data_IF_562601503140
#
_entry.id   IF_562601503140
#
_cell.length_a   1.000
_cell.length_b   1.000
_cell.length_c   1.000
_cell.angle_alpha   90.00
_cell.angle_beta   90.00
_cell.angle_gamma   90.00
#
_symmetry.space_group_name_H-M   'P 1'
#
loop_
_entity.id
_entity.type
_entity.pdbx_description
1 polymer ?
#
# COMPACT_ATOMS: atom_id res chain seq x y z
N UNK A 1 -43.47 14.94 11.45
CA UNK A 1 -42.49 15.09 10.28
C UNK A 1 -40.96 14.34 10.74
N UNK A 2 -40.80 13.66 11.64
CA UNK A 2 -40.19 12.89 12.21
C UNK A 2 -39.22 11.73 12.10
N UNK A 3 -39.82 10.75 11.32
CA UNK A 3 -39.55 9.60 11.37
C UNK A 3 -38.62 9.32 10.08
N UNK A 4 -38.69 10.32 9.41
CA UNK A 4 -38.10 10.50 8.11
C UNK A 4 -36.20 10.50 8.18
N UNK A 5 -36.07 11.54 9.63
CA UNK A 5 -34.43 12.18 9.59
C UNK A 5 -33.80 11.18 9.95
N UNK A 6 -34.47 9.71 11.10
CA UNK A 6 -33.58 8.63 11.42
C UNK A 6 -33.42 7.80 10.82
N UNK A 7 -33.88 7.36 9.83
CA UNK A 7 -33.64 7.02 8.92
C UNK A 7 -32.70 7.28 7.69
N UNK A 8 -33.26 8.69 7.26
CA UNK A 8 -32.52 9.42 6.18
C UNK A 8 -30.34 9.55 6.87
N UNK A 9 -30.34 9.27 8.48
CA UNK A 9 -29.25 9.36 9.22
C UNK A 9 -28.48 7.99 9.14
N UNK A 10 -29.05 6.98 9.11
CA UNK A 10 -29.02 5.82 8.66
C UNK A 10 -28.51 4.92 7.37
N UNK A 11 -29.05 5.78 6.50
CA UNK A 11 -28.76 5.44 5.31
C UNK A 11 -27.20 5.93 4.94
N UNK A 12 -27.26 7.31 4.88
CA UNK A 12 -26.12 8.16 5.24
C UNK A 12 -24.80 7.35 6.23
N UNK A 13 -24.74 6.79 7.58
CA UNK A 13 -24.08 5.87 7.59
C UNK A 13 -23.38 4.47 7.08
N UNK A 14 -24.63 3.95 6.36
CA UNK A 14 -24.46 3.18 5.64
C UNK A 14 -23.61 2.97 4.21
N UNK A 15 -24.15 4.27 3.45
CA UNK A 15 -23.62 4.91 2.37
C UNK A 15 -21.90 5.14 2.05
N UNK A 16 -22.20 6.16 3.43
CA UNK A 16 -20.64 6.35 3.51
C UNK A 16 -19.74 4.94 4.40
N UNK A 17 -20.15 3.51 4.37
CA UNK A 17 -19.67 2.66 4.70
C UNK A 17 -19.32 1.97 3.55
N UNK A 18 -20.29 2.08 2.72
CA UNK A 18 -20.03 0.93 1.16
C UNK A 18 -19.06 2.15 0.74
N UNK A 19 -19.18 3.48 0.45
CA UNK A 19 -17.99 4.28 -0.08
C UNK A 19 -16.65 3.91 0.47
N UNK A 20 -16.75 3.68 1.77
CA UNK A 20 -15.24 3.32 2.90
C UNK A 20 -14.70 2.19 2.09
N UNK A 21 -15.65 0.99 1.83
CA UNK A 21 -15.36 -0.54 1.80
C UNK A 21 -14.89 -0.29 0.03
N UNK A 22 -15.67 0.38 -0.88
CA UNK A 22 -15.15 0.14 -2.45
C UNK A 22 -14.01 1.28 -2.08
N UNK A 23 -14.16 2.23 -1.58
CA UNK A 23 -12.94 3.05 -1.88
C UNK A 23 -11.14 2.44 -1.37
N UNK A 24 -11.83 1.67 -0.37
CA UNK A 24 -10.46 0.69 0.17
C UNK A 24 -9.98 -0.67 -0.75
N UNK A 25 -11.23 -1.04 -1.17
CA UNK A 25 -10.98 -1.95 -2.48
C UNK A 25 -9.52 -1.95 -3.42
N UNK A 26 -10.70 -0.85 -3.96
CA UNK A 26 -9.95 0.32 -4.97
C UNK A 26 -8.45 0.55 -4.72
N UNK A 27 -8.29 1.12 -3.90
CA UNK A 27 -6.95 1.49 -3.13
C UNK A 27 -5.79 0.15 -2.92
N UNK A 28 -6.42 -0.96 -2.36
CA UNK A 28 -5.73 -1.66 -2.26
C UNK A 28 -5.30 -2.53 -3.55
N UNK A 29 -6.25 -2.76 -4.33
CA UNK A 29 -6.44 -3.40 -5.98
C UNK A 29 -5.30 -2.36 -6.56
N UNK A 30 -5.16 -0.68 -6.90
CA UNK A 30 -3.82 -0.62 -7.43
C UNK A 30 -2.67 -0.69 -6.57
N UNK A 31 -2.81 -0.35 -5.41
CA UNK A 31 -1.57 -0.95 -4.72
C UNK A 31 -1.24 -2.33 -5.01
N UNK A 32 -1.45 -3.07 -5.29
CA UNK A 32 -1.47 -4.24 -5.27
C UNK A 32 -0.69 -4.62 -7.33
N UNK A 33 -1.44 -3.73 -7.60
CA UNK A 33 -0.83 -3.54 -9.51
C UNK A 33 0.54 -3.19 -9.20
N UNK A 34 0.44 -1.74 -8.45
CA UNK A 34 1.87 -1.18 -8.58
C UNK A 34 2.78 -1.79 -7.90
N UNK A 35 2.67 -2.34 -6.64
CA UNK A 35 3.76 -3.63 -6.01
C UNK A 35 3.88 -4.75 -6.86
N UNK A 36 3.62 -4.91 -7.30
CA UNK A 36 3.77 -6.23 -8.30
C UNK A 36 4.10 -5.77 -9.70
N UNK A 37 4.25 -4.85 -10.24
CA UNK A 37 5.17 -3.51 -11.46
C UNK A 37 6.58 -3.76 -10.71
N UNK A 38 6.94 -2.99 -9.33
CA UNK A 38 8.02 -2.35 -8.68
C UNK A 38 8.52 -4.15 -8.48
N UNK A 39 8.06 -5.11 -8.10
CA UNK A 39 8.67 -6.49 -7.93
C UNK A 39 8.74 -6.91 -9.22
N UNK A 40 8.15 -6.99 -10.32
CA UNK A 40 8.86 -7.04 -11.91
C UNK A 40 10.38 -6.81 -12.26
N UNK A 41 10.37 -5.23 -11.98
CA UNK A 41 11.12 -4.20 -12.38
C UNK A 41 12.64 -4.48 -11.86
N UNK A 42 12.13 -4.57 -10.09
CA UNK A 42 13.18 -4.91 -8.91
C UNK A 42 13.66 -6.67 -9.69
N UNK A 43 13.27 -7.32 -9.93
CA UNK A 43 13.44 -8.86 -10.39
C UNK A 43 14.51 -8.80 -11.63
N UNK A 44 13.62 -7.77 -12.72
CA UNK A 44 14.29 -7.28 -14.04
C UNK A 44 15.49 -7.07 -13.88
N UNK A 45 15.47 -5.75 -12.55
CA UNK A 45 17.05 -4.78 -12.50
C UNK A 45 18.50 -6.10 -11.70
N UNK A 46 18.06 -7.07 -10.55
CA UNK A 46 18.88 -8.22 -9.78
C UNK A 46 19.33 -9.19 -11.44
N UNK A 47 18.37 -9.57 -12.50
CA UNK A 47 18.83 -10.47 -13.33
C UNK A 47 19.81 -10.01 -14.12
N UNK A 48 19.92 -8.28 -14.72
CA UNK A 48 20.77 -7.98 -15.53
C UNK A 48 21.78 -7.70 -14.71
N UNK A 49 21.97 -7.33 -13.43
CA UNK A 49 23.25 -7.20 -12.61
C UNK A 49 23.99 -8.27 -12.48
N UNK A 50 23.04 -9.94 -12.36
CA UNK A 50 23.99 -10.85 -12.31
C UNK A 50 24.68 -10.92 -13.95
N UNK A 51 24.07 -10.65 -14.67
CA UNK A 51 24.58 -11.09 -16.42
C UNK A 51 25.80 -10.59 -16.49
N UNK A 52 25.97 -9.14 -15.70
CA UNK A 52 26.99 -7.94 -16.00
C UNK A 52 27.48 -7.88 -14.59
N UNK A 53 28.99 -9.27 -14.33
CA UNK A 53 29.17 -9.25 -13.35
C UNK A 53 29.78 -8.61 -12.63
N UNK A 54 30.17 -7.20 -12.33
CA UNK A 54 31.16 -6.17 -12.13
C UNK A 54 30.73 -4.68 -11.85
N UNK A 55 29.71 -4.60 -11.97
CA UNK A 55 29.52 -2.34 -11.74
C UNK A 55 28.60 -2.57 -10.20
N UNK A 56 29.29 -1.70 -9.07
CA UNK A 56 28.67 -1.71 -8.13
C UNK A 56 28.20 -2.17 -7.19
N UNK A 57 28.50 -2.38 -5.69
CA UNK A 57 27.68 -2.59 -4.67
C UNK A 57 26.52 -1.77 -4.59
N UNK A 58 26.87 -0.44 -5.05
CA UNK A 58 25.76 0.73 -5.02
C UNK A 58 24.56 0.08 -5.59
N UNK A 59 24.16 -0.81 -6.70
CA UNK A 59 22.94 -0.83 -7.57
C UNK A 59 22.43 -2.12 -6.81
N UNK A 60 23.02 -2.95 -6.29
CA UNK A 60 22.99 -4.09 -5.35
C UNK A 60 21.78 -3.62 -4.29
N UNK A 61 22.43 -2.70 -3.75
CA UNK A 61 21.38 -2.09 -2.60
C UNK A 61 20.13 -1.98 -2.81
N UNK A 62 19.98 -0.72 -3.71
CA UNK A 62 18.51 -0.53 -4.30
C UNK A 62 17.34 -1.45 -5.01
N UNK A 63 17.96 -2.40 -6.07
CA UNK A 63 17.47 -3.21 -6.12
C UNK A 63 16.80 -4.32 -5.34
N UNK A 64 17.65 -4.74 -4.60
CA UNK A 64 16.96 -5.63 -3.32
C UNK A 64 15.65 -4.78 -2.39
N UNK A 65 16.26 -3.50 -1.82
CA UNK A 65 15.49 -2.87 -2.03
C UNK A 65 13.71 -2.96 -2.45
N UNK A 66 14.14 -2.50 -3.78
CA UNK A 66 12.48 -2.63 -4.59
C UNK A 66 11.93 -4.03 -4.47
N UNK A 67 12.97 -4.75 -4.22
CA UNK A 67 12.21 -6.55 -4.11
C UNK A 67 11.38 -6.67 -3.34
N UNK A 68 12.32 -6.41 -1.83
CA UNK A 68 11.31 -6.01 -0.74
C UNK A 68 10.15 -5.20 -0.36
N UNK A 69 10.57 -4.11 -0.77
CA UNK A 69 9.77 -3.27 -1.16
C UNK A 69 7.91 -3.80 -1.76
N UNK A 70 8.32 -4.47 -3.05
CA UNK A 70 7.65 -4.62 -4.01
C UNK A 70 6.46 -5.96 -3.10
N UNK A 71 7.10 -7.03 -2.48
CA UNK A 71 6.60 -7.85 -2.08
C UNK A 71 6.07 -7.67 -0.88
N UNK A 72 6.52 -7.08 0.39
CA UNK A 72 5.79 -6.16 0.74
C UNK A 72 4.21 -5.80 0.88
N UNK A 73 4.69 -4.89 -0.19
CA UNK A 73 3.40 -4.15 -1.25
C UNK A 73 2.80 -5.01 -1.55
N UNK A 74 2.72 -5.96 -2.27
CA UNK A 74 1.70 -7.47 -3.07
C UNK A 74 0.99 -8.03 -1.94
N UNK A 75 1.91 -8.71 -0.60
CA UNK A 75 1.68 -9.53 0.00
C UNK A 75 0.15 -8.49 1.26
N UNK A 76 0.46 -7.60 1.68
CA UNK A 76 -0.06 -6.39 2.25
C UNK A 76 -1.39 -6.09 1.60
N UNK A 77 -1.43 -5.55 0.28
CA UNK A 77 -2.57 -5.87 -0.67
C UNK A 77 -3.20 -6.80 -0.63
N UNK A 78 -3.13 -8.03 -0.73
CA UNK A 78 -3.90 -9.53 -0.95
C UNK A 78 -4.69 -9.62 0.18
N UNK A 79 -3.71 -9.68 1.40
CA UNK A 79 -4.44 -9.45 2.46
C UNK A 79 -5.37 -8.42 3.00
N UNK A 80 -5.23 -7.08 2.32
CA UNK A 80 -5.97 -6.23 2.38
C UNK A 80 -7.66 -6.50 1.40
N UNK A 81 -7.24 -7.17 0.25
CA UNK A 81 -8.56 -7.69 -0.17
C UNK A 81 -9.01 -8.64 0.58
N UNK A 82 -8.61 -9.59 0.91
CA UNK A 82 -9.29 -10.94 1.82
C UNK A 82 -10.05 -10.57 2.75
N UNK A 83 -9.38 -9.72 3.78
CA UNK A 83 -9.89 -8.86 4.56
C UNK A 83 -11.41 -8.10 4.44
N UNK A 84 -11.28 -7.36 3.35
CA UNK A 84 -12.79 -6.76 2.88
C UNK A 84 -13.63 -7.79 2.17
N UNK A 85 -13.15 -8.64 2.04
CA UNK A 85 -14.51 -9.95 1.78
C UNK A 85 -14.84 -10.66 3.01
N UNK A 86 -14.06 -10.68 4.09
CA UNK A 86 -14.69 -11.08 5.07
C UNK A 86 -15.61 -9.78 5.75
N UNK A 87 -16.36 -10.20 5.70
CA UNK A 87 -18.22 -9.12 6.31
C UNK A 87 -18.11 -8.88 7.79
N UNK A 88 -16.63 -8.47 8.09
CA UNK A 88 -16.77 -8.52 9.52
C UNK A 88 -15.87 -6.59 9.38
N UNK A 89 -17.20 -5.69 9.57
CA UNK A 89 -16.97 -4.24 10.21
C UNK A 89 -15.80 -3.87 10.71
N UNK A 90 -15.48 -4.75 11.46
CA UNK A 90 -14.21 -4.40 12.40
C UNK A 90 -13.04 -4.59 12.09
N UNK A 91 -13.43 -5.62 11.60
CA UNK A 91 -11.62 -5.72 10.72
C UNK A 91 -11.04 -5.33 9.28
N UNK A 92 -12.26 -4.64 8.64
CA UNK A 92 -12.26 -3.26 7.99
C UNK A 92 -11.81 -1.84 8.10
N UNK A 93 -12.49 -1.75 9.63
CA UNK A 93 -12.06 -0.76 10.56
C UNK A 93 -10.58 -0.61 10.74
N UNK A 94 -10.52 -1.61 11.43
CA UNK A 94 -8.45 -2.34 11.81
C UNK A 94 -7.84 -1.96 10.35
N UNK A 95 -8.37 -2.48 9.50
CA UNK A 95 -7.43 -2.54 8.13
C UNK A 95 -7.09 -1.24 7.77
N UNK A 96 -8.09 -0.25 7.74
CA UNK A 96 -7.63 1.28 7.46
C UNK A 96 -6.55 2.08 8.38
N UNK A 97 -7.16 1.62 9.26
CA UNK A 97 -6.02 2.02 10.76
C UNK A 97 -4.44 1.77 9.94
N UNK A 98 -4.25 0.23 9.58
CA UNK A 98 -3.15 -0.28 9.89
C UNK A 98 -2.82 0.56 8.38
N UNK A 99 -3.05 0.34 7.41
CA UNK A 99 -2.63 1.38 5.93
C UNK A 99 -2.70 2.54 6.33
N UNK A 100 -3.34 3.49 6.88
CA UNK A 100 -3.29 4.94 7.44
C UNK A 100 -1.44 4.82 7.97
N UNK A 101 -1.25 3.98 9.00
CA UNK A 101 -0.44 3.98 9.94
C UNK A 101 1.05 3.67 8.80
N UNK A 102 0.94 3.16 7.98
CA UNK A 102 1.74 2.21 7.46
C UNK A 102 2.24 3.41 6.38
N UNK A 103 0.98 4.16 5.79
CA UNK A 103 1.74 5.40 4.82
C UNK A 103 2.14 6.60 5.34
N UNK A 104 1.44 6.73 6.56
CA UNK A 104 2.62 7.86 7.64
C UNK A 104 3.61 7.10 7.45
N UNK A 105 4.10 6.10 8.32
CA UNK A 105 5.72 5.63 8.36
C UNK A 105 6.28 5.34 6.86
N UNK A 106 5.94 4.97 5.72
CA UNK A 106 6.40 5.07 4.51
C UNK A 106 6.27 6.44 4.07
N UNK A 107 5.65 7.24 4.01
CA UNK A 107 5.70 8.62 4.32
C UNK A 107 6.91 9.75 4.80
N UNK A 108 6.82 9.39 6.43
CA UNK A 108 8.15 9.58 6.80
C UNK A 108 9.04 9.38 6.55
N UNK A 109 9.51 8.29 6.38
CA UNK A 109 10.75 7.17 5.47
C UNK A 109 10.95 8.22 4.68
N UNK A 110 10.50 8.09 3.43
CA UNK A 110 10.73 8.86 2.44
C UNK A 110 11.03 10.83 2.54
N UNK A 111 10.40 11.25 3.53
CA UNK A 111 10.82 12.29 4.08
C UNK A 111 12.44 12.45 4.97
N UNK A 112 12.36 11.54 5.16
CA UNK A 112 13.41 11.76 6.01
C UNK A 112 14.47 11.01 4.95
N UNK A 113 14.52 9.94 4.42
CA UNK A 113 15.02 9.87 3.25
C UNK A 113 15.73 11.18 1.75
N UNK A 114 14.74 11.94 2.20
CA UNK A 114 14.76 12.90 1.07
C UNK A 114 15.70 14.38 1.76
N UNK A 115 15.48 14.27 2.94
CA UNK A 115 16.64 15.18 3.40
C UNK A 115 18.07 14.44 3.98
N UNK A 116 18.03 13.55 4.16
CA UNK A 116 19.40 13.25 3.83
C UNK A 116 20.13 12.85 2.74
N UNK A 117 19.30 12.70 1.80
CA UNK A 117 20.02 12.72 0.25
C UNK A 117 20.20 14.35 -0.16
N UNK A 118 19.76 15.03 0.59
CA UNK A 118 20.00 16.84 0.15
C UNK A 118 21.25 17.22 1.50
N UNK A 119 21.84 16.47 1.60
CA UNK A 119 22.75 16.83 3.07
C UNK A 119 23.81 15.89 2.26
N UNK A 120 23.66 14.97 1.54
CA UNK A 120 24.85 14.15 0.95
C UNK A 120 25.41 14.04 -0.57
N UNK A 121 24.69 15.62 -0.70
CA UNK A 121 24.98 16.08 -2.32
C UNK A 121 26.27 17.64 -2.14
#
# INVERSE_FOLDING_TARGET
MAVGDSEQARYCARLSYLCLKFSLITYCTAFWVIGGLILTVGIYAEVERQKYKTLESAFLAPAIILILLGTVMFFVSFVGVLASLRDNLCLLQAFMYILGLCLLIELAGAVVALIFRNQVS
#
